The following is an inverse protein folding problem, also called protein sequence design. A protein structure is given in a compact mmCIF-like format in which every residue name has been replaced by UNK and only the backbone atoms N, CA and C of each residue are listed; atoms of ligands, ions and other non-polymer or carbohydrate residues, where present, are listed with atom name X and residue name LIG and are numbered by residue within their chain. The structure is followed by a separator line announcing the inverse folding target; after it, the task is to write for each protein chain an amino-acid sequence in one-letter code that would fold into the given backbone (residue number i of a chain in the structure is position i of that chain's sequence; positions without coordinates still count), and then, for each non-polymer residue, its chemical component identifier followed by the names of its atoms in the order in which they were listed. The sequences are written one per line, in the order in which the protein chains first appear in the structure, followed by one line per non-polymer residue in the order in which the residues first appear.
data_IF_183227273416
#
_entry.id   IF_183227273416
#
_cell.length_a   1.000
_cell.length_b   1.000
_cell.length_c   1.000
_cell.angle_alpha   90.00
_cell.angle_beta   90.00
_cell.angle_gamma   90.00
#
_symmetry.space_group_name_H-M   'P 1'
#
loop_
_entity.id
_entity.type
_entity.pdbx_description
1 polymer ?
#
# COMPACT_ATOMS: atom_id res chain seq x y z
N UNK A 1 12.50 2.85 0.80
CA UNK A 1 11.93 2.15 2.01
C UNK A 1 10.45 1.04 1.06
N UNK A 2 10.22 0.50 1.79
CA UNK A 2 9.40 -0.69 1.22
C UNK A 2 8.31 -0.09 1.35
N UNK A 3 7.11 -0.15 0.77
CA UNK A 3 5.72 0.18 0.80
C UNK A 3 4.85 -0.44 1.49
N UNK A 4 5.27 -2.09 2.09
CA UNK A 4 4.55 -2.82 2.45
C UNK A 4 5.72 -4.19 3.08
N UNK A 5 5.47 -4.42 4.19
CA UNK A 5 5.69 -5.72 4.80
C UNK A 5 4.85 -6.72 5.21
N UNK A 6 5.37 -8.04 4.61
CA UNK A 6 4.58 -9.31 5.35
C UNK A 6 4.77 -9.40 6.60
N UNK A 7 4.49 -9.43 7.53
CA UNK A 7 4.51 -10.06 8.87
C UNK A 7 4.93 -11.24 9.20
N UNK A 8 4.09 -12.29 8.33
CA UNK A 8 4.32 -13.94 8.50
C UNK A 8 5.84 -14.37 8.04
N UNK A 9 5.85 -13.81 6.74
CA UNK A 9 7.01 -14.46 5.89
C UNK A 9 8.09 -13.26 5.69
N UNK A 10 8.14 -12.02 6.21
CA UNK A 10 8.73 -11.06 5.77
C UNK A 10 9.55 -10.57 4.34
N UNK A 11 7.94 -10.60 3.91
CA UNK A 11 8.14 -10.77 1.93
C UNK A 11 7.72 -8.65 2.50
N UNK A 12 8.58 -8.30 1.49
CA UNK A 12 9.07 -6.37 1.15
C UNK A 12 8.37 -6.03 0.09
N UNK A 13 7.18 -5.41 -0.59
CA UNK A 13 7.49 -5.06 -1.51
C UNK A 13 7.33 -3.33 -1.94
N UNK A 14 7.54 -3.05 -2.77
CA UNK A 14 7.80 -1.89 -3.62
C UNK A 14 7.03 -1.86 -4.94
N UNK A 15 5.94 -0.36 -5.05
CA UNK A 15 4.85 0.03 -5.60
C UNK A 15 5.27 1.02 -6.41
N UNK A 16 5.46 0.81 -7.93
CA UNK A 16 5.47 2.37 -8.77
C UNK A 16 3.82 2.64 -9.55
N UNK A 17 3.88 3.73 -9.82
CA UNK A 17 3.09 3.99 -10.97
C UNK A 17 3.26 3.36 -12.25
N UNK A 18 2.85 2.39 -13.11
CA UNK A 18 3.39 1.75 -14.29
C UNK A 18 2.71 3.31 -14.96
N UNK A 19 2.10 5.00 -14.72
CA UNK A 19 2.04 5.00 -15.56
C UNK A 19 3.12 6.62 -16.09
N UNK A 20 3.86 6.71 -14.79
CA UNK A 20 4.61 7.75 -14.74
C UNK A 20 6.09 7.39 -13.76
N UNK A 21 5.83 6.27 -13.37
CA UNK A 21 7.02 5.40 -12.90
C UNK A 21 7.55 6.10 -11.35
N UNK A 22 6.66 6.89 -11.02
CA UNK A 22 6.91 7.65 -9.60
C UNK A 22 6.45 6.61 -8.81
N UNK A 23 7.16 6.34 -7.43
CA UNK A 23 6.63 5.42 -6.12
C UNK A 23 5.99 5.54 -6.01
N UNK A 24 4.53 4.75 -5.34
CA UNK A 24 3.56 5.04 -4.56
C UNK A 24 3.59 5.47 -2.92
N UNK A 25 2.85 6.05 -2.77
CA UNK A 25 2.75 6.86 -1.29
C UNK A 25 2.21 5.85 -0.85
N UNK A 26 2.49 5.38 0.19
CA UNK A 26 1.71 5.04 2.17
C UNK A 26 0.41 5.90 1.90
N UNK A 27 -0.95 5.59 2.41
CA UNK A 27 -1.75 6.39 2.38
C UNK A 27 -2.75 5.30 3.69
N UNK A 28 -3.84 5.94 3.87
CA UNK A 28 -5.19 5.28 4.39
C UNK A 28 -6.44 5.81 4.10
N UNK A 29 -7.51 4.73 3.27
CA UNK A 29 -8.77 5.35 3.02
C UNK A 29 -9.89 5.25 4.04
N UNK A 30 -10.38 5.91 4.13
CA UNK A 30 -11.79 5.72 5.22
C UNK A 30 -12.84 5.37 3.90
N UNK A 31 -13.09 4.02 4.18
CA UNK A 31 -13.97 3.53 3.21
C UNK A 31 -16.10 3.10 3.76
N UNK A 32 -15.83 3.71 5.18
CA UNK A 32 -17.27 3.93 6.22
C UNK A 32 -17.04 3.76 7.47
N UNK A 33 -18.31 3.61 8.06
CA UNK A 33 -18.23 3.50 9.46
C UNK A 33 -17.18 3.34 10.40
N UNK A 34 -16.37 3.88 9.83
CA UNK A 34 -14.76 4.23 10.87
C UNK A 34 -14.19 2.97 10.60
N UNK A 35 -13.98 2.32 9.30
CA UNK A 35 -12.95 1.37 8.77
C UNK A 35 -12.50 2.02 7.44
N UNK A 36 -10.63 1.84 8.17
CA UNK A 36 -10.07 2.20 7.14
C UNK A 36 -9.02 1.26 6.80
N UNK A 37 -8.80 1.34 5.18
CA UNK A 37 -8.01 0.62 4.55
C UNK A 37 -6.50 1.26 4.60
N UNK A 38 -5.55 0.39 4.42
CA UNK A 38 -4.49 1.19 3.73
C UNK A 38 -4.12 1.23 2.22
N UNK A 39 -3.72 2.35 1.91
CA UNK A 39 -3.15 2.48 0.24
C UNK A 39 -2.32 2.49 -0.37
N UNK A 40 -2.36 2.51 -1.55
CA UNK A 40 -0.87 3.38 -1.99
C UNK A 40 -1.51 4.37 -3.07
N UNK A 41 -0.91 5.39 -3.25
CA UNK A 41 -1.65 6.10 -3.75
C UNK A 41 -0.11 6.72 -4.83
N UNK A 42 -0.81 7.13 -6.03
CA UNK A 42 0.14 7.95 -6.96
C UNK A 42 0.39 9.39 -6.84
N UNK A 43 1.38 9.92 -6.22
CA UNK A 43 1.56 11.48 -6.08
C UNK A 43 0.61 12.34 -7.00
N UNK A 44 0.96 11.71 -8.30
CA UNK A 44 0.46 12.55 -9.55
C UNK A 44 -1.12 12.57 -9.74
N UNK A 45 -1.31 11.50 -8.78
CA UNK A 45 -2.94 11.46 -9.15
C UNK A 45 -3.73 10.79 -9.87
N UNK A 46 -2.52 9.54 -10.45
CA UNK A 46 -2.98 8.60 -11.92
C UNK A 46 -4.58 7.32 -10.79
N UNK A 47 -3.92 7.32 -9.29
CA UNK A 47 -4.99 6.66 -8.50
C UNK A 47 -4.30 5.96 -7.27
N UNK A 48 -4.84 5.38 -6.74
CA UNK A 48 -5.04 4.48 -6.11
C UNK A 48 -5.01 2.87 -5.79
N UNK A 49 -3.56 1.61 -4.64
CA UNK A 49 -4.36 0.76 -4.83
C UNK A 49 -4.48 -0.08 -3.74
N UNK A 50 -5.04 -0.85 -3.61
CA UNK A 50 -5.56 -1.15 -1.61
C UNK A 50 -3.76 -2.15 -1.71
N UNK A 51 -3.98 -2.12 -0.55
CA UNK A 51 -2.53 -2.81 -0.07
C UNK A 51 -2.73 -4.36 -0.89
N UNK A 52 -1.48 -4.59 -1.23
CA UNK A 52 -1.46 -6.01 -1.89
C UNK A 52 -1.51 -7.35 -0.30
N UNK A 53 -2.28 -8.42 -0.96
CA UNK A 53 -2.76 -9.66 0.29
C UNK A 53 -1.44 -10.75 0.00
N UNK A 54 -0.87 -10.95 1.01
CA UNK A 54 0.01 -11.70 1.56
C UNK A 54 -0.35 -12.50 2.36
N UNK A 55 0.15 -14.24 1.99
CA UNK A 55 0.26 -14.76 3.57
C UNK A 55 -1.57 -14.68 3.94
N UNK A 56 -2.62 -14.40 3.27
CA UNK A 56 -4.18 -14.12 3.13
C UNK A 56 -4.74 -12.79 4.25
N UNK A 57 -3.56 -12.08 4.32
CA UNK A 57 -4.03 -11.14 5.42
C UNK A 57 -3.32 -9.70 4.08
N UNK A 58 -3.95 -8.64 4.14
CA UNK A 58 -3.53 -7.25 3.76
C UNK A 58 -2.07 -7.04 4.36
N UNK A 59 -1.14 -6.91 3.53
CA UNK A 59 -0.07 -6.15 3.93
C UNK A 59 -0.43 -4.78 4.41
N UNK A 60 0.31 -4.40 5.59
CA UNK A 60 0.50 -3.07 6.82
C UNK A 60 1.93 -2.78 6.02
N UNK A 61 2.06 -1.38 6.03
CA UNK A 61 2.79 -0.58 5.86
C UNK A 61 3.73 -0.46 7.00
N UNK A 62 5.09 -1.26 7.07
CA UNK A 62 5.94 -0.92 8.14
C UNK A 62 6.54 0.23 8.10
N UNK A 63 6.18 1.33 8.26
CA UNK A 63 6.69 2.48 8.98
C UNK A 63 7.11 2.74 10.23
N UNK A 64 8.33 2.34 9.96
CA UNK A 64 9.03 2.78 10.93
C UNK A 64 9.77 3.91 11.42
#
# INVERSE_FOLDING_TARGET
MATYECDKCGMKVNATCGHCDAPLENGSLEVGEGKTVQISQCPNGHGKIKSPLCCGQDMSCAVA
#
